data_IF_242156649593
#
_entry.id   IF_242156649593
#
_cell.length_a   1.000
_cell.length_b   1.000
_cell.length_c   1.000
_cell.angle_alpha   90.00
_cell.angle_beta   90.00
_cell.angle_gamma   90.00
#
_symmetry.space_group_name_H-M   'P 1'
#
loop_
_entity.id
_entity.type
_entity.pdbx_description
1 polymer ?
#
# COMPACT_ATOMS: atom_id res chain seq x y z
N UNK A 1 -40.56 -52.76 -44.89
CA UNK A 1 -40.46 -51.49 -44.97
C UNK A 1 -40.81 -51.27 -43.43
N UNK A 2 -40.12 -50.91 -42.23
CA UNK A 2 -40.40 -50.46 -40.96
C UNK A 2 -39.74 -49.63 -40.27
N UNK A 3 -40.49 -48.92 -40.24
CA UNK A 3 -39.90 -47.53 -39.67
C UNK A 3 -39.50 -47.68 -38.21
N UNK A 4 -38.10 -47.31 -37.50
CA UNK A 4 -37.74 -47.65 -35.81
C UNK A 4 -37.60 -46.55 -35.80
N UNK A 5 -38.65 -45.83 -34.59
CA UNK A 5 -38.23 -44.67 -33.68
C UNK A 5 -37.39 -44.95 -33.09
N UNK A 6 -36.20 -44.12 -32.99
CA UNK A 6 -35.42 -44.05 -31.88
C UNK A 6 -35.39 -42.83 -30.89
N UNK A 7 -35.99 -43.01 -29.86
CA UNK A 7 -36.21 -42.03 -27.90
C UNK A 7 -34.89 -41.87 -27.24
N UNK A 8 -34.52 -40.39 -28.01
CA UNK A 8 -33.59 -40.01 -27.37
C UNK A 8 -33.69 -39.32 -25.93
N UNK A 9 -33.97 -40.11 -24.59
CA UNK A 9 -33.96 -39.95 -23.13
C UNK A 9 -32.68 -38.52 -23.07
N UNK A 10 -33.31 -37.48 -22.65
CA UNK A 10 -32.74 -36.86 -22.30
C UNK A 10 -32.50 -36.91 -20.63
N UNK A 11 -31.20 -37.41 -20.48
CA UNK A 11 -30.78 -36.61 -19.18
C UNK A 11 -30.57 -35.34 -18.34
N UNK A 12 -31.28 -35.12 -17.80
CA UNK A 12 -31.60 -34.04 -16.85
C UNK A 12 -30.75 -33.62 -15.88
N UNK A 13 -29.59 -33.08 -16.03
CA UNK A 13 -28.08 -33.24 -15.20
C UNK A 13 -29.02 -32.04 -14.31
N UNK A 14 -29.34 -32.29 -12.58
CA UNK A 14 -28.82 -31.34 -12.01
C UNK A 14 -27.28 -30.89 -11.56
N UNK A 15 -27.48 -29.68 -11.92
CA UNK A 15 -26.39 -28.09 -11.02
C UNK A 15 -26.46 -28.04 -10.10
N UNK A 16 -26.39 -28.92 -8.65
CA UNK A 16 -26.41 -28.76 -7.40
C UNK A 16 -25.09 -27.62 -7.05
N UNK A 17 -26.22 -26.48 -7.04
CA UNK A 17 -24.98 -24.83 -6.75
C UNK A 17 -24.90 -25.37 -5.24
N UNK A 18 -23.45 -25.66 -5.29
CA UNK A 18 -23.20 -25.87 -4.10
C UNK A 18 -22.94 -24.09 -3.33
N UNK A 19 -23.16 -23.77 -2.77
CA UNK A 19 -23.97 -22.43 -1.81
C UNK A 19 -21.88 -22.35 -1.11
N UNK A 20 -21.05 -22.48 -0.82
CA UNK A 20 -20.08 -22.19 0.10
C UNK A 20 -20.86 -20.79 0.43
N UNK A 21 -21.62 -21.10 1.54
CA UNK A 21 -21.66 -19.81 2.73
C UNK A 21 -20.37 -19.58 3.15
N UNK A 22 -20.31 -18.48 2.96
CA UNK A 22 -19.08 -17.18 3.48
C UNK A 22 -19.51 -17.06 4.47
N UNK A 23 -19.74 -17.99 5.84
CA UNK A 23 -19.89 -17.48 7.00
C UNK A 23 -18.70 -16.12 7.14
N UNK A 24 -19.36 -15.38 7.75
CA UNK A 24 -18.72 -14.47 7.89
C UNK A 24 -18.26 -14.76 9.19
N UNK A 25 -16.75 -14.90 9.56
CA UNK A 25 -16.00 -14.49 10.85
C UNK A 25 -16.09 -14.09 11.37
N UNK A 26 -16.80 -13.55 12.29
CA UNK A 26 -17.09 -12.99 13.39
C UNK A 26 -15.61 -11.95 13.75
N UNK A 27 -15.49 -11.32 13.72
CA UNK A 27 -13.88 -10.39 14.58
C UNK A 27 -14.09 -10.54 15.90
N UNK A 28 -14.02 -11.78 16.34
CA UNK A 28 -13.75 -12.06 17.26
C UNK A 28 -12.18 -12.28 18.45
N UNK A 29 -12.10 -11.21 19.05
CA UNK A 29 -10.62 -11.08 19.81
C UNK A 29 -9.87 -12.39 20.45
N UNK A 30 -10.88 -13.48 20.93
CA UNK A 30 -10.78 -14.77 21.31
C UNK A 30 -10.47 -15.74 20.34
N UNK A 31 -10.77 -15.33 18.58
CA UNK A 31 -10.36 -16.03 17.63
C UNK A 31 -8.99 -16.16 17.52
N UNK A 32 -8.20 -14.87 18.15
CA UNK A 32 -6.63 -14.47 17.37
C UNK A 32 -5.79 -14.50 18.98
N UNK A 33 -6.30 -14.68 19.78
CA UNK A 33 -5.60 -15.02 20.98
C UNK A 33 -4.56 -16.03 20.57
N UNK A 34 -4.44 -16.87 19.80
CA UNK A 34 -3.97 -18.23 19.40
C UNK A 34 -2.55 -17.93 18.70
N UNK A 35 -2.99 -17.23 17.45
CA UNK A 35 -1.78 -16.14 16.64
C UNK A 35 -1.53 -15.10 17.12
N UNK A 36 -2.15 -14.80 17.78
CA UNK A 36 -1.45 -13.28 18.58
C UNK A 36 -1.57 -13.35 20.37
N UNK A 37 -0.43 -14.39 20.88
CA UNK A 37 -0.25 -14.51 21.92
C UNK A 37 0.00 -13.25 23.36
N UNK A 38 0.51 -12.55 23.07
CA UNK A 38 1.26 -11.23 23.58
C UNK A 38 0.54 -10.24 23.37
N UNK A 39 -0.16 -9.62 22.85
CA UNK A 39 -1.26 -9.24 22.14
C UNK A 39 -2.40 -8.77 22.93
N UNK A 40 -2.47 -8.01 23.56
CA UNK A 40 -3.01 -7.05 24.79
C UNK A 40 -4.71 -6.52 24.38
N UNK A 41 -5.63 -7.41 23.74
CA UNK A 41 -6.89 -7.43 23.22
C UNK A 41 -7.54 -6.61 23.84
N UNK A 42 -7.68 -6.21 25.11
CA UNK A 42 -8.39 -5.13 26.37
C UNK A 42 -8.03 -3.67 25.68
N UNK A 43 -6.87 -3.54 25.40
CA UNK A 43 -6.42 -2.36 24.97
C UNK A 43 -6.66 -2.19 23.27
N UNK A 44 -7.58 -1.25 22.46
CA UNK A 44 -8.27 -1.06 21.39
C UNK A 44 -8.61 0.05 21.71
N UNK A 45 -8.66 0.99 20.49
CA UNK A 45 -9.43 1.88 20.36
C UNK A 45 -10.39 2.44 19.03
N UNK A 46 -10.88 0.94 18.81
CA UNK A 46 -11.83 0.50 17.59
C UNK A 46 -12.49 -0.63 17.98
N UNK A 47 -13.75 -0.56 17.03
CA UNK A 47 -14.42 -1.95 17.18
C UNK A 47 -14.00 -2.45 16.84
N UNK A 48 -13.71 -4.05 16.77
CA UNK A 48 -13.08 -4.79 16.18
C UNK A 48 -13.84 -5.60 14.96
N UNK A 49 -14.69 -5.37 14.61
CA UNK A 49 -15.90 -5.36 13.46
C UNK A 49 -15.18 -4.49 12.78
N UNK A 50 -14.45 -3.80 12.49
CA UNK A 50 -13.80 -3.13 11.84
C UNK A 50 -12.96 -3.56 10.91
N UNK A 51 -12.13 -4.48 11.62
CA UNK A 51 -10.61 -5.59 11.48
C UNK A 51 -11.29 -6.55 10.91
N UNK A 52 -10.68 -6.77 9.32
CA UNK A 52 -11.50 -7.84 8.78
C UNK A 52 -9.76 -8.83 8.13
N UNK A 53 -10.13 -10.44 8.37
CA UNK A 53 -9.03 -11.04 7.34
C UNK A 53 -8.67 -10.47 6.08
N UNK A 54 -7.82 -10.46 6.02
CA UNK A 54 -7.29 -10.34 4.37
C UNK A 54 -7.02 -11.60 3.52
N UNK A 55 -7.08 -12.58 4.34
CA UNK A 55 -6.46 -14.04 3.46
C UNK A 55 -5.60 -14.76 4.45
N UNK A 56 -4.21 -13.94 4.01
CA UNK A 56 -2.94 -14.36 4.40
C UNK A 56 -2.83 -14.32 6.26
N UNK A 57 -2.27 -15.54 7.08
CA UNK A 57 -2.22 -15.54 8.55
C UNK A 57 -1.20 -14.57 8.72
N UNK A 58 -0.80 -14.34 10.19
CA UNK A 58 0.50 -13.72 10.36
C UNK A 58 1.58 -13.68 9.76
N UNK A 59 2.47 -12.35 8.80
CA UNK A 59 3.35 -13.12 8.18
C UNK A 59 3.28 -13.86 7.03
N UNK A 60 1.98 -14.11 6.45
CA UNK A 60 1.57 -14.26 5.25
C UNK A 60 2.11 -13.86 4.36
N UNK A 61 2.50 -12.61 4.15
CA UNK A 61 3.54 -11.66 3.53
C UNK A 61 3.86 -11.37 3.95
N UNK A 62 5.46 -12.08 4.08
CA UNK A 62 6.47 -11.72 4.59
C UNK A 62 7.39 -10.57 4.64
N UNK A 63 7.45 -9.75 5.56
CA UNK A 63 8.44 -8.30 5.53
C UNK A 63 9.96 -8.69 5.37
N UNK A 64 10.55 -8.00 4.80
CA UNK A 64 11.95 -7.65 4.61
C UNK A 64 12.58 -7.42 5.58
N UNK A 65 13.49 -7.90 6.26
CA UNK A 65 14.09 -7.85 7.81
C UNK A 65 15.64 -7.55 7.79
N UNK A 66 15.85 -8.31 5.87
CA UNK A 66 17.65 -7.96 5.86
C UNK A 66 17.13 -7.68 4.31
N UNK A 67 17.47 -6.23 4.34
CA UNK A 67 17.18 -5.97 2.63
C UNK A 67 18.75 -5.57 2.05
N UNK A 68 19.07 -6.20 0.70
CA UNK A 68 19.82 -6.44 0.30
C UNK A 68 20.11 -5.68 -1.25
N UNK A 69 21.00 -4.72 -1.33
CA UNK A 69 21.10 -3.22 -2.22
C UNK A 69 22.17 -3.55 -3.46
N UNK A 70 22.15 -2.76 -4.30
CA UNK A 70 22.63 -2.66 -5.10
C UNK A 70 22.98 -1.24 -6.02
N UNK A 71 23.84 -0.48 -6.08
CA UNK A 71 24.12 0.56 -6.65
C UNK A 71 23.19 0.92 -8.08
N UNK A 72 22.41 1.94 -8.47
CA UNK A 72 21.77 2.36 -9.45
C UNK A 72 22.45 1.90 -10.62
N UNK A 73 23.88 1.96 -10.54
CA UNK A 73 24.90 1.28 -11.93
C UNK A 73 24.89 0.02 -12.33
N UNK A 74 24.46 -1.29 -11.39
CA UNK A 74 24.22 -1.94 -11.45
C UNK A 74 22.76 -2.91 -11.63
N UNK A 75 21.97 -1.89 -11.48
CA UNK A 75 20.69 -2.40 -11.67
C UNK A 75 20.26 -3.12 -12.53
N UNK A 76 19.61 -4.33 -13.12
CA UNK A 76 19.64 -5.17 -14.27
C UNK A 76 17.86 -5.73 -14.05
N UNK A 77 17.44 -5.58 -14.99
CA UNK A 77 16.05 -6.10 -15.40
C UNK A 77 14.56 -5.25 -14.85
N UNK A 78 15.13 -3.54 -14.30
CA UNK A 78 14.29 -2.85 -13.55
C UNK A 78 13.85 -1.78 -14.87
N UNK A 79 12.62 -1.81 -15.44
CA UNK A 79 12.27 -0.84 -16.44
C UNK A 79 12.22 0.43 -16.21
N UNK A 80 12.88 1.51 -16.83
CA UNK A 80 13.07 2.79 -16.53
C UNK A 80 11.52 3.89 -16.06
N UNK A 81 10.11 3.03 -16.15
CA UNK A 81 8.81 3.82 -15.76
C UNK A 81 8.65 2.40 -14.68
N UNK A 82 9.04 1.80 -13.96
CA UNK A 82 8.38 1.02 -12.70
C UNK A 82 8.69 2.15 -11.64
N UNK A 83 7.37 2.23 -10.86
CA UNK A 83 7.55 3.13 -9.95
C UNK A 83 8.47 2.10 -8.34
N UNK A 84 9.06 3.41 -7.86
CA UNK A 84 9.75 2.90 -6.50
C UNK A 84 9.28 4.01 -5.31
N UNK A 85 9.33 3.38 -4.37
CA UNK A 85 9.48 4.10 -3.06
C UNK A 85 10.92 4.55 -3.00
N UNK A 86 11.15 6.40 -2.87
CA UNK A 86 12.99 6.74 -2.57
C UNK A 86 12.41 7.48 -1.31
N UNK A 87 13.64 7.09 -0.75
CA UNK A 87 14.11 8.13 0.17
C UNK A 87 15.34 8.54 0.63
N UNK A 88 15.67 9.84 1.07
CA UNK A 88 17.00 10.16 1.38
C UNK A 88 17.09 10.82 2.92
N UNK A 89 17.97 10.45 3.68
CA UNK A 89 18.34 10.46 4.76
C UNK A 89 19.63 10.20 5.00
N UNK A 90 19.85 11.81 5.94
CA UNK A 90 21.97 11.48 5.66
C UNK A 90 22.47 11.69 4.69
N UNK A 91 22.31 11.74 3.46
CA UNK A 91 23.13 11.55 2.42
C UNK A 91 22.98 10.02 1.70
N UNK A 92 22.17 9.56 2.52
CA UNK A 92 22.40 8.00 2.30
C UNK A 92 21.00 7.59 1.29
N UNK A 93 20.54 7.26 -0.01
CA UNK A 93 19.64 7.32 -0.71
C UNK A 93 19.61 6.07 -1.59
N UNK A 94 18.20 5.89 -1.16
CA UNK A 94 17.11 4.58 -1.83
C UNK A 94 15.94 4.20 -2.27
N UNK A 95 16.20 3.27 -3.24
CA UNK A 95 15.06 3.03 -3.96
C UNK A 95 14.50 1.18 -3.72
N UNK A 96 12.75 0.92 -3.29
CA UNK A 96 12.62 0.36 -3.23
C UNK A 96 11.21 0.27 -4.31
N UNK A 97 11.62 -0.71 -5.00
CA UNK A 97 10.83 -1.47 -6.39
C UNK A 97 9.41 -1.35 -5.57
N UNK A 98 8.13 -1.20 -6.14
CA UNK A 98 6.75 -1.70 -6.28
C UNK A 98 6.68 -2.75 -6.50
N UNK A 99 7.55 -3.11 -7.75
CA UNK A 99 7.47 -4.69 -7.86
C UNK A 99 7.90 -5.90 -7.01
N UNK A 100 8.69 -4.91 -6.09
CA UNK A 100 8.80 -6.31 -5.20
C UNK A 100 7.75 -6.38 -3.99
N UNK A 101 7.73 -4.64 -3.70
CA UNK A 101 6.98 -4.57 -2.06
C UNK A 101 5.54 -4.94 -2.52
N UNK A 102 4.85 -5.52 -3.75
CA UNK A 102 3.50 -6.10 -4.38
C UNK A 102 3.32 -7.24 -3.19
N UNK A 103 4.80 -8.00 -2.93
CA UNK A 103 4.70 -9.32 -2.42
C UNK A 103 4.78 -9.56 -1.10
N UNK A 104 5.60 -8.05 -0.36
CA UNK A 104 6.52 -8.03 0.90
C UNK A 104 5.31 -6.87 2.19
N UNK A 105 4.77 -6.16 1.11
CA UNK A 105 4.16 -4.97 1.84
C UNK A 105 4.91 -3.74 2.64
N UNK A 106 5.79 -4.67 3.81
CA UNK A 106 6.97 -3.74 4.59
C UNK A 106 8.79 -4.38 4.19
N UNK A 107 9.29 -2.81 4.34
CA UNK A 107 10.95 -3.07 3.91
C UNK A 107 11.23 -2.96 5.76
N UNK A 108 11.96 -3.66 6.56
CA UNK A 108 12.46 -3.04 7.91
C UNK A 108 13.58 -2.85 7.28
N UNK A 109 14.10 -1.37 7.39
CA UNK A 109 15.49 -1.12 6.91
C UNK A 109 16.18 0.12 8.15
N UNK A 110 17.73 0.47 7.71
CA UNK A 110 18.42 1.54 8.53
C UNK A 110 19.11 2.35 7.31
N UNK A 111 18.29 3.63 6.82
CA UNK A 111 18.97 4.25 6.17
C UNK A 111 19.43 5.79 6.90
N UNK A 112 20.53 6.27 5.97
CA UNK A 112 21.23 7.32 7.08
C UNK A 112 21.53 7.33 8.05
N UNK A 113 21.65 6.00 8.70
CA UNK A 113 21.56 5.57 10.32
C UNK A 113 20.20 5.74 11.45
N UNK A 114 19.04 6.15 10.33
CA UNK A 114 17.56 6.15 11.06
C UNK A 114 17.23 4.79 10.75
N UNK A 115 16.26 4.26 11.76
CA UNK A 115 15.82 3.11 11.18
C UNK A 115 14.52 3.32 10.69
N UNK A 116 13.94 2.80 9.97
CA UNK A 116 12.61 2.93 8.99
C UNK A 116 11.83 2.10 8.84
N UNK A 117 10.65 2.15 8.78
CA UNK A 117 9.73 0.93 7.98
C UNK A 117 9.20 1.81 6.64
N UNK A 118 9.19 1.04 5.49
CA UNK A 118 8.91 0.75 4.18
C UNK A 118 7.68 0.13 4.10
N UNK A 119 6.52 1.33 3.44
CA UNK A 119 5.36 0.22 4.08
C UNK A 119 4.58 0.73 2.25
N UNK A 120 3.66 -0.19 2.24
CA UNK A 120 2.71 -0.25 0.81
C UNK A 120 2.00 -0.98 0.86
N UNK A 121 0.38 -0.69 1.03
CA UNK A 121 -0.97 -1.13 0.77
C UNK A 121 -1.22 -1.03 -0.57
N UNK A 122 -1.10 -2.35 -1.43
CA UNK A 122 -1.78 -2.04 -2.39
C UNK A 122 -3.08 -2.26 -2.55
N UNK A 123 -4.11 -2.56 -1.72
CA UNK A 123 -5.59 -2.08 -2.07
C UNK A 123 -5.73 -0.75 -1.28
N UNK A 124 -4.97 0.16 -1.14
CA UNK A 124 -5.33 1.41 -0.82
C UNK A 124 -4.36 2.21 -1.59
N UNK A 125 -3.59 1.70 -2.49
CA UNK A 125 -2.50 2.38 -2.97
C UNK A 125 -1.49 3.30 -2.42
N UNK A 126 -1.47 2.94 -1.60
CA UNK A 126 -1.17 3.96 -0.04
C UNK A 126 0.69 3.64 0.10
N UNK A 127 1.38 4.28 0.45
CA UNK A 127 2.79 4.25 0.09
C UNK A 127 3.28 5.05 1.94
N UNK A 128 3.64 4.24 2.72
CA UNK A 128 4.32 5.56 3.89
C UNK A 128 5.71 4.89 4.41
N UNK A 129 6.32 5.71 4.48
CA UNK A 129 7.72 5.82 5.42
C UNK A 129 7.88 5.92 6.66
N UNK A 130 7.96 5.28 7.61
CA UNK A 130 7.84 5.24 9.28
C UNK A 130 9.69 5.55 9.97
N UNK A 131 9.41 6.29 11.25
CA UNK A 131 10.79 6.05 12.00
C UNK A 131 10.54 4.96 12.96
N UNK A 132 10.65 3.66 12.74
CA UNK A 132 10.26 2.76 13.76
C UNK A 132 10.74 3.13 15.14
N UNK A 133 11.25 4.25 16.01
CA UNK A 133 11.90 4.58 17.08
C UNK A 133 10.50 4.88 17.94
N UNK A 134 9.87 4.05 19.04
CA UNK A 134 8.56 4.54 19.53
C UNK A 134 9.00 4.32 20.85
N UNK A 135 9.08 5.51 22.09
CA UNK A 135 9.40 4.90 23.41
C UNK A 135 10.37 4.84 23.31
N UNK A 136 11.73 5.23 22.70
CA UNK A 136 12.90 4.70 23.63
C UNK A 136 13.53 3.27 22.79
N UNK A 137 12.77 2.16 22.17
CA UNK A 137 13.04 1.06 21.36
C UNK A 137 12.87 1.54 19.97
N UNK A 138 13.52 0.76 19.05
CA UNK A 138 13.40 0.51 17.89
C UNK A 138 12.74 -0.84 17.45
N UNK A 139 10.93 -0.97 17.19
CA UNK A 139 10.14 -1.59 16.53
C UNK A 139 10.45 -2.50 15.40
N UNK A 140 10.07 -3.69 15.03
CA UNK A 140 9.96 -4.59 13.93
C UNK A 140 8.83 -4.68 13.57
N UNK A 141 7.68 -4.16 12.02
CA UNK A 141 7.01 -4.55 11.69
C UNK A 141 6.53 -5.94 10.84
N UNK A 142 5.74 -6.13 10.64
CA UNK A 142 5.22 -7.57 10.03
C UNK A 142 4.06 -7.08 9.65
N UNK A 143 3.21 -8.13 8.65
CA UNK A 143 1.93 -7.88 8.53
C UNK A 143 1.28 -8.72 9.01
N UNK A 144 -0.14 -8.19 9.78
CA UNK A 144 -1.25 -9.38 10.20
C UNK A 144 -2.16 -10.33 9.39
N UNK A 145 -1.89 -10.12 8.17
CA UNK A 145 -2.66 -10.55 7.86
C UNK A 145 -4.35 -10.23 7.69
N UNK A 146 -4.36 -8.69 8.26
CA UNK A 146 -5.80 -8.15 8.63
C UNK A 146 -5.63 -6.99 8.01
N UNK A 147 -7.19 -6.22 7.79
CA UNK A 147 -7.22 -5.17 7.43
C UNK A 147 -7.98 -4.02 8.02
N UNK A 148 -8.20 -2.94 8.09
CA UNK A 148 -9.37 -1.85 8.19
C UNK A 148 -9.68 -1.25 7.04
N UNK A 149 -10.18 -0.83 6.76
CA UNK A 149 -11.18 0.24 5.71
C UNK A 149 -10.14 -0.42 4.28
N UNK A 150 -10.02 -1.73 4.17
CA UNK A 150 -9.35 -1.76 3.36
C UNK A 150 -7.47 -1.84 3.11
N UNK A 151 -7.15 -1.45 3.79
CA UNK A 151 -5.88 -0.87 4.57
C UNK A 151 -4.92 -2.05 5.26
N UNK A 152 -3.62 -1.81 5.03
CA UNK A 152 -3.01 -2.65 5.87
C UNK A 152 -3.10 -2.30 8.01
N UNK A 153 -3.10 -3.65 8.52
CA UNK A 153 -2.91 -3.76 9.58
C UNK A 153 -1.76 -4.38 10.30
N UNK A 154 -0.43 -3.29 10.30
CA UNK A 154 0.89 -4.02 10.88
C UNK A 154 0.87 -4.29 12.31
N UNK A 155 1.32 -5.26 12.55
CA UNK A 155 1.91 -5.45 14.03
C UNK A 155 3.76 -5.42 13.91
N UNK A 156 4.05 -4.71 15.22
CA UNK A 156 5.27 -4.24 16.15
C UNK A 156 5.82 -6.01 16.52
N UNK A 157 6.68 -6.59 16.53
CA UNK A 157 7.31 -7.89 16.56
C UNK A 157 8.00 -7.62 18.07
N UNK A 158 7.88 -6.45 18.74
CA UNK A 158 7.90 -6.88 20.13
C UNK A 158 7.24 -6.88 20.94
N UNK A 159 6.18 -6.23 20.93
CA UNK A 159 4.87 -6.52 21.78
C UNK A 159 3.82 -6.99 21.21
N UNK A 160 3.54 -7.05 19.53
CA UNK A 160 2.64 -8.16 19.09
C UNK A 160 1.64 -6.82 19.20
N UNK A 161 2.06 -5.22 19.08
CA UNK A 161 0.69 -4.37 18.82
C UNK A 161 0.48 -4.20 17.82
N UNK A 162 -0.81 -3.88 17.33
CA UNK A 162 -1.64 -3.52 15.95
C UNK A 162 -1.61 -2.06 15.15
N UNK A 163 -0.83 -1.65 14.24
CA UNK A 163 -0.69 -0.87 13.97
C UNK A 163 -1.68 -0.32 12.41
N UNK A 164 -2.02 0.94 12.38
CA UNK A 164 -2.99 0.97 10.98
C UNK A 164 -1.61 2.10 10.42
N UNK A 165 -1.66 1.25 8.99
CA UNK A 165 -0.40 1.53 7.83
C UNK A 165 -0.61 3.13 7.21
N UNK A 166 -1.96 3.33 6.98
CA UNK A 166 -2.42 4.74 6.97
C UNK A 166 -1.65 5.60 7.63
N UNK A 167 -1.89 5.46 8.80
CA UNK A 167 -1.60 6.62 9.63
C UNK A 167 -0.27 6.58 10.46
N UNK A 168 -0.32 5.36 10.55
CA UNK A 168 1.06 5.05 11.68
C UNK A 168 0.45 4.74 13.49
N UNK A 169 -0.74 5.12 13.47
CA UNK A 169 -1.44 5.03 15.02
C UNK A 169 -1.23 3.47 15.38
N UNK A 170 -0.83 3.42 16.72
CA UNK A 170 -1.15 1.75 17.65
C UNK A 170 -2.83 1.92 17.74
N UNK A 171 -3.24 0.84 17.05
CA UNK A 171 -4.94 0.78 17.24
C UNK A 171 -5.19 -0.40 18.15
N UNK A 172 -4.00 -1.25 18.81
CA UNK A 172 -4.63 -2.66 19.69
C UNK A 172 -3.13 -2.93 19.75
N UNK A 173 -3.42 -2.97 21.20
CA UNK A 173 -2.64 -3.66 22.53
C UNK A 173 -1.23 -2.77 22.91
N UNK A 174 -0.31 -3.70 23.83
CA UNK A 174 0.34 -2.83 24.40
C UNK A 174 0.84 -1.54 24.51
N UNK A 175 1.08 -0.77 23.35
CA UNK A 175 1.32 0.65 22.49
C UNK A 175 0.16 1.63 22.16
N UNK A 176 -0.97 0.57 22.52
CA UNK A 176 -2.24 1.87 22.38
C UNK A 176 -2.02 3.34 22.54
N UNK A 177 -2.72 4.00 21.14
CA UNK A 177 -2.26 5.71 21.42
C UNK A 177 -0.46 5.88 21.21
N UNK A 178 0.22 5.23 21.16
CA UNK A 178 1.08 5.65 20.50
C UNK A 178 1.39 5.98 18.86
N UNK A 179 2.01 7.22 18.41
CA UNK A 179 2.12 7.02 16.80
C UNK A 179 3.64 7.24 16.18
N UNK A 180 3.65 6.58 14.87
CA UNK A 180 4.71 6.38 14.53
C UNK A 180 4.98 8.18 13.58
N UNK A 181 6.04 8.12 13.47
CA UNK A 181 6.83 9.00 12.75
C UNK A 181 6.78 9.18 11.22
N UNK A 182 5.84 10.08 10.87
CA UNK A 182 5.89 9.76 9.26
C UNK A 182 6.95 10.68 8.30
N UNK A 183 7.89 10.30 7.68
CA UNK A 183 9.26 10.36 7.16
C UNK A 183 8.46 10.74 5.62
N UNK A 184 9.22 11.75 4.94
CA UNK A 184 9.40 12.34 3.76
C UNK A 184 9.98 11.21 2.96
N UNK A 185 9.18 11.02 2.04
CA UNK A 185 9.32 9.74 0.96
C UNK A 185 8.79 10.17 -0.67
N UNK A 186 9.05 9.56 -1.80
CA UNK A 186 8.71 9.92 -2.90
C UNK A 186 8.10 8.73 -3.94
N UNK A 187 6.55 8.38 -4.47
CA UNK A 187 6.48 7.57 -5.52
C UNK A 187 6.79 8.20 -6.54
N UNK A 188 7.93 7.48 -7.23
CA UNK A 188 8.54 7.96 -8.59
C UNK A 188 9.21 6.92 -9.34
N UNK A 189 9.00 7.03 -10.86
CA UNK A 189 9.60 6.17 -11.47
C UNK A 189 11.08 6.22 -11.54
N UNK A 190 11.48 4.79 -11.56
CA UNK A 190 12.81 4.27 -11.16
C UNK A 190 14.00 5.56 -12.14
N UNK A 191 13.71 5.70 -13.44
CA UNK A 191 14.81 6.64 -14.05
C UNK A 191 14.85 7.99 -13.67
N UNK A 192 13.70 8.33 -12.78
CA UNK A 192 13.76 9.90 -12.07
C UNK A 192 14.71 9.59 -10.99
N UNK A 193 14.44 8.67 -10.07
CA UNK A 193 15.25 8.25 -8.84
C UNK A 193 17.01 8.11 -9.55
N UNK A 194 16.96 7.06 -10.39
CA UNK A 194 18.39 7.17 -10.90
C UNK A 194 19.09 8.54 -11.36
N UNK A 195 17.94 9.49 -12.22
CA UNK A 195 18.68 10.59 -12.17
C UNK A 195 18.85 11.59 -11.26
N UNK A 196 18.09 11.77 -9.81
CA UNK A 196 18.71 12.61 -8.91
C UNK A 196 19.62 11.73 -8.13
N UNK A 197 19.63 10.21 -8.04
CA UNK A 197 20.64 9.79 -7.11
C UNK A 197 21.24 8.66 -8.15
N UNK A 198 22.60 8.99 -8.53
CA UNK A 198 22.75 8.33 -9.67
C UNK A 198 24.15 7.69 -8.89
N UNK A 199 24.35 7.46 -7.64
CA UNK A 199 24.82 6.76 -6.61
C UNK A 199 23.78 5.80 -5.66
N UNK A 200 22.76 6.18 -5.76
CA UNK A 200 21.61 5.43 -5.03
C UNK A 200 21.30 4.01 -4.93
N UNK A 201 21.12 3.51 -3.94
CA UNK A 201 20.66 2.18 -3.61
C UNK A 201 19.43 1.65 -4.25
N UNK A 202 19.51 0.03 -4.84
CA UNK A 202 17.84 -0.28 -5.09
C UNK A 202 18.12 -1.42 -4.75
N UNK A 203 16.50 -2.10 -3.92
CA UNK A 203 16.11 -2.78 -3.36
C UNK A 203 16.58 -4.23 -4.16
N UNK A 204 16.66 -5.55 -3.86
CA UNK A 204 17.20 -6.74 -4.76
C UNK A 204 15.90 -7.36 -3.95
N UNK A 205 15.44 -8.06 -4.62
CA UNK A 205 14.25 -9.57 -4.41
C UNK A 205 15.24 -10.14 -3.56
N UNK A 206 14.86 -10.79 -2.17
CA UNK A 206 15.30 -11.50 -1.42
C UNK A 206 15.96 -12.78 -1.93
N UNK A 207 16.98 -13.16 -1.54
CA UNK A 207 17.66 -14.30 -2.35
C UNK A 207 16.56 -15.89 -1.76
N UNK A 208 16.46 -16.76 -2.82
CA UNK A 208 15.97 -18.00 -2.70
C UNK A 208 14.74 -17.50 -2.09
N UNK A 209 13.78 -16.55 -2.62
CA UNK A 209 12.57 -16.53 -3.12
C UNK A 209 12.13 -16.50 -4.01
N UNK A 210 11.00 -17.43 -4.46
CA UNK A 210 10.55 -17.58 -5.94
C UNK A 210 9.21 -17.08 -5.93
N UNK A 211 8.94 -15.91 -5.83
CA UNK A 211 8.26 -14.70 -5.74
C UNK A 211 8.28 -14.78 -7.29
N UNK A 212 7.30 -14.15 -7.95
CA UNK A 212 6.66 -13.99 -9.30
C UNK A 212 7.20 -12.59 -9.36
N UNK A 213 8.24 -11.47 -8.89
CA UNK A 213 8.57 -10.22 -9.03
C UNK A 213 8.25 -9.80 -10.35
N UNK A 214 7.52 -8.18 -10.36
CA UNK A 214 6.83 -7.93 -11.79
C UNK A 214 5.59 -8.55 -12.34
N UNK A 215 5.42 -9.64 -11.72
CA UNK A 215 3.87 -9.46 -11.63
C UNK A 215 3.16 -9.23 -10.54
N UNK A 216 1.86 -8.94 -11.24
CA UNK A 216 0.84 -8.10 -10.17
C UNK A 216 -0.30 -9.39 -9.71
N UNK A 217 -0.42 -10.02 -8.74
CA UNK A 217 -1.80 -10.52 -8.42
C UNK A 217 -2.59 -9.53 -8.10
N UNK A 218 -3.17 -8.09 -7.99
CA UNK A 218 -3.96 -7.32 -8.38
C UNK A 218 -4.43 -6.65 -9.56
N UNK A 219 -3.87 -7.38 -10.82
CA UNK A 219 -4.15 -6.70 -12.28
C UNK A 219 -5.33 -6.38 -12.52
N UNK A 220 -5.72 -5.25 -13.00
CA UNK A 220 -6.49 -4.84 -12.96
C UNK A 220 -7.95 -3.80 -11.77
N UNK A 221 -6.97 -4.08 -11.16
CA UNK A 221 -7.04 -3.41 -9.67
C UNK A 221 -7.84 -1.76 -9.46
N UNK A 222 -7.37 -1.31 -10.29
CA UNK A 222 -7.44 0.23 -10.22
C UNK A 222 -8.33 0.52 -11.61
N UNK A 223 -8.70 -0.44 -12.24
CA UNK A 223 -9.99 0.37 -13.00
C UNK A 223 -11.54 -1.06 -12.87
N UNK A 224 -11.17 -1.34 -11.17
CA UNK A 224 -12.19 -2.00 -11.00
C UNK A 224 -13.69 -0.99 -10.44
N UNK A 225 -14.37 -1.31 -10.47
CA UNK A 225 -15.93 -1.26 -10.19
C UNK A 225 -15.95 -0.70 -8.78
N UNK A 226 -14.91 -1.26 -7.59
CA UNK A 226 -15.69 -0.71 -6.29
C UNK A 226 -14.24 -1.49 -5.80
N UNK A 227 -13.78 -0.72 -4.40
CA UNK A 227 -12.37 -1.57 -3.27
C UNK A 227 -12.97 -2.63 -2.75
N UNK A 228 -11.81 -3.24 -3.11
CA UNK A 228 -11.39 -5.06 -2.58
C UNK A 228 -12.14 -4.74 -1.08
N UNK A 229 -12.60 -5.50 -0.43
CA UNK A 229 -12.19 -5.88 1.52
C UNK A 229 -13.24 -4.70 1.83
N UNK A 230 -13.11 -3.48 1.15
CA UNK A 230 -14.01 -2.31 1.64
C UNK A 230 -15.26 -2.14 2.26
N UNK A 231 -15.68 -2.54 3.20
CA UNK A 231 -17.09 -2.63 4.00
C UNK A 231 -17.74 -1.04 4.34
N UNK A 232 -16.63 0.25 3.99
CA UNK A 232 -17.78 1.12 4.43
C UNK A 232 -18.89 2.03 2.75
N UNK A 233 -19.29 2.65 2.83
CA UNK A 233 -19.52 3.44 1.80
C UNK A 233 -18.81 4.57 1.34
N UNK A 234 -18.46 4.51 0.14
CA UNK A 234 -17.66 5.56 -0.59
C UNK A 234 -18.61 6.95 -0.74
N UNK A 235 -18.77 7.84 -0.67
CA UNK A 235 -18.99 9.39 -1.18
C UNK A 235 -17.97 10.19 -1.50
N UNK A 236 -18.01 10.99 -2.43
CA UNK A 236 -16.80 11.37 -3.08
C UNK A 236 -17.40 12.35 -4.16
N UNK A 237 -16.35 13.36 -4.99
CA UNK A 237 -16.29 14.13 -6.04
C UNK A 237 -15.52 13.01 -7.13
N UNK A 238 -15.04 11.87 -6.93
CA UNK A 238 -14.59 10.87 -8.10
C UNK A 238 -14.61 9.29 -7.72
N UNK A 239 -14.37 8.65 -8.81
CA UNK A 239 -14.31 7.03 -8.59
C UNK A 239 -13.95 6.95 -7.45
N UNK A 240 -14.28 5.75 -6.59
CA UNK A 240 -13.52 5.56 -5.36
C UNK A 240 -12.36 4.69 -5.25
N UNK A 241 -11.95 4.15 -6.68
CA UNK A 241 -10.28 4.11 -6.81
C UNK A 241 -9.92 4.79 -7.79
N UNK A 242 -10.48 6.06 -8.01
CA UNK A 242 -9.55 7.21 -8.27
C UNK A 242 -8.07 7.74 -7.47
N UNK A 243 -7.21 7.74 -8.01
CA UNK A 243 -5.81 8.41 -7.11
C UNK A 243 -6.02 10.07 -6.87
N UNK A 244 -5.81 9.83 -5.43
CA UNK A 244 -5.72 11.38 -4.83
C UNK A 244 -4.40 11.59 -4.58
N UNK A 245 -3.77 12.91 -4.09
CA UNK A 245 -2.82 13.56 -3.78
C UNK A 245 -2.95 13.85 -2.76
N UNK A 246 -2.53 13.21 -1.67
CA UNK A 246 -2.99 13.52 -0.30
C UNK A 246 -1.42 14.07 0.86
N UNK A 247 -2.18 15.37 1.39
CA UNK A 247 -1.11 16.19 2.20
C UNK A 247 -2.39 16.44 3.73
N UNK A 248 -1.97 15.85 4.69
CA UNK A 248 -2.53 15.88 5.82
C UNK A 248 -4.23 15.65 5.28
N UNK A 249 -4.93 16.92 6.26
CA UNK A 249 -6.28 16.52 5.74
C UNK A 249 -7.01 16.90 4.63
N UNK A 250 -5.75 17.31 3.24
CA UNK A 250 -6.54 17.55 2.09
C UNK A 250 -6.23 16.71 1.00
N UNK A 251 -6.76 16.46 -0.21
CA UNK A 251 -7.01 15.19 -1.16
C UNK A 251 -6.92 16.70 -2.88
N UNK A 252 -5.70 15.98 -3.48
CA UNK A 252 -6.06 16.51 -4.78
C UNK A 252 -6.30 15.39 -5.72
N UNK A 253 -7.56 15.20 -6.61
CA UNK A 253 -7.43 13.97 -7.18
C UNK A 253 -6.24 14.26 -8.33
N UNK A 254 -5.79 13.10 -8.75
CA UNK A 254 -4.97 12.64 -9.72
C UNK A 254 -5.11 12.99 -11.14
N UNK A 255 -6.50 13.49 -11.56
CA UNK A 255 -7.03 13.88 -12.82
C UNK A 255 -6.86 15.34 -13.04
N UNK A 256 -7.34 16.27 -11.89
CA UNK A 256 -7.04 17.69 -11.67
C UNK A 256 -5.58 17.96 -11.77
N UNK A 257 -4.68 17.37 -11.32
CA UNK A 257 -3.16 17.64 -11.15
C UNK A 257 -2.70 17.51 -12.44
N UNK A 258 -3.09 16.34 -12.97
CA UNK A 258 -2.40 16.06 -14.43
C UNK A 258 -3.23 16.94 -15.25
N UNK A 259 -4.42 17.85 -14.98
CA UNK A 259 -4.50 18.94 -15.92
C UNK A 259 -4.03 19.80 -15.89
N UNK A 260 -4.17 19.71 -14.84
CA UNK A 260 -3.17 21.80 -14.46
C UNK A 260 -1.75 21.39 -14.61
N UNK A 261 -0.87 20.58 -14.50
CA UNK A 261 0.67 19.84 -14.20
C UNK A 261 1.23 20.36 -12.93
N UNK A 262 0.41 21.93 -12.19
CA UNK A 262 0.93 22.63 -10.95
C UNK A 262 0.12 22.89 -10.44
N UNK A 263 -0.65 22.61 -8.92
CA UNK A 263 -1.00 23.09 -8.32
C UNK A 263 -0.19 23.74 -7.03
N UNK A 264 -0.55 25.06 -6.48
CA UNK A 264 -0.43 25.78 -5.10
C UNK A 264 -1.50 25.66 -4.46
N UNK A 265 -1.11 25.33 -3.13
CA UNK A 265 -2.25 25.19 -2.39
C UNK A 265 -1.24 25.77 -0.93
N UNK A 266 -1.81 27.06 -0.65
CA UNK A 266 -0.98 27.63 0.35
C UNK A 266 0.86 27.51 0.18
N UNK A 267 1.40 27.45 0.97
CA UNK A 267 2.77 26.72 0.89
C UNK A 267 3.01 25.67 0.47
N UNK A 268 2.21 24.83 -0.19
CA UNK A 268 2.23 23.67 -0.75
C UNK A 268 2.83 24.13 -2.34
N UNK A 269 3.53 22.96 -3.19
CA UNK A 269 3.49 23.38 -4.61
C UNK A 269 3.36 21.15 -5.35
N UNK A 270 2.70 21.17 -5.71
CA UNK A 270 2.05 20.25 -6.31
C UNK A 270 2.51 19.78 -7.71
N UNK A 271 3.17 19.10 -7.95
CA UNK A 271 4.14 19.04 -9.75
C UNK A 271 3.16 17.60 -9.87
N UNK A 272 2.73 17.70 -11.50
CA UNK A 272 2.50 16.00 -12.18
C UNK A 272 3.31 16.56 -13.59
N UNK A 273 4.16 15.33 -14.06
CA UNK A 273 5.10 14.71 -14.87
C UNK A 273 4.77 13.28 -15.47
N UNK A 274 4.56 13.23 -17.13
CA UNK A 274 4.05 11.40 -17.34
C UNK A 274 5.49 10.95 -16.99
N UNK A 275 5.34 9.26 -17.24
CA UNK A 275 6.43 8.76 -17.05
C UNK A 275 6.53 7.17 -16.18
N UNK A 276 5.80 7.55 -15.42
CA UNK A 276 5.51 6.27 -13.82
C UNK A 276 4.65 5.54 -14.48
N UNK A 277 4.60 3.86 -14.68
CA UNK A 277 3.55 3.13 -14.67
C UNK A 277 2.67 2.60 -13.26
N UNK A 278 1.50 2.40 -13.42
CA UNK A 278 0.52 1.97 -12.80
C UNK A 278 1.33 0.82 -12.23
N UNK A 279 1.64 0.40 -10.98
CA UNK A 279 1.68 -0.93 -10.11
C UNK A 279 0.51 -1.78 -10.47
N UNK A 280 -0.56 -1.76 -10.50
CA UNK A 280 -1.82 -2.51 -10.14
C UNK A 280 -2.88 -2.47 -11.40
N UNK A 281 -2.74 -1.56 -12.58
CA UNK A 281 -3.00 -1.69 -13.59
C UNK A 281 -3.07 -3.14 -14.45
N UNK A 282 -1.81 -3.48 -14.67
CA UNK A 282 -1.80 -4.54 -15.75
C UNK A 282 -1.16 -5.90 -15.05
N UNK A 283 -1.66 -7.04 -15.32
CA UNK A 283 -1.01 -8.28 -15.28
C UNK A 283 0.58 -8.25 -15.38
N UNK A 284 1.31 -7.53 -15.72
CA UNK A 284 2.65 -7.38 -15.64
C UNK A 284 2.75 -5.68 -15.05
N UNK A 285 3.55 -5.29 -14.29
CA UNK A 285 3.38 -3.81 -13.83
C UNK A 285 3.93 -3.13 -15.13
N UNK A 286 4.90 -3.70 -16.29
CA UNK A 286 6.06 -2.71 -16.45
C UNK A 286 4.67 -2.19 -18.00
N UNK A 287 3.86 -3.19 -17.71
CA UNK A 287 2.88 -2.63 -19.04
C UNK A 287 1.78 -2.10 -18.39
N UNK A 288 1.84 -1.55 -16.92
CA UNK A 288 0.83 -0.47 -16.42
C UNK A 288 0.50 0.49 -17.10
N UNK A 289 -0.38 1.52 -17.48
CA UNK A 289 -0.87 2.50 -17.91
C UNK A 289 -0.02 3.64 -17.33
N UNK A 290 0.53 4.86 -18.00
CA UNK A 290 0.85 5.84 -17.66
C UNK A 290 -0.03 6.84 -16.47
N UNK A 291 0.34 6.70 -15.34
CA UNK A 291 -0.19 7.27 -13.86
C UNK A 291 0.39 8.75 -13.80
N UNK A 292 1.58 8.63 -14.54
CA UNK A 292 2.78 10.01 -14.19
C UNK A 292 3.51 10.29 -12.76
N UNK A 293 4.45 10.69 -12.36
CA UNK A 293 5.26 11.16 -11.14
C UNK A 293 4.74 12.41 -10.51
N UNK A 294 4.38 12.11 -9.40
CA UNK A 294 3.80 13.43 -8.55
C UNK A 294 4.81 13.65 -7.51
N UNK A 295 5.03 14.82 -7.14
CA UNK A 295 5.76 15.87 -6.60
C UNK A 295 5.10 16.75 -5.62
N UNK A 296 5.15 16.74 -4.30
CA UNK A 296 4.57 17.61 -3.49
C UNK A 296 5.90 18.08 -2.71
N UNK A 297 5.80 19.06 -2.81
CA UNK A 297 6.60 20.25 -1.80
C UNK A 297 6.37 21.58 -0.70
N UNK A 298 6.74 21.62 0.01
CA UNK A 298 6.84 22.70 0.73
C UNK A 298 7.40 24.10 0.37
N UNK A 299 7.24 25.09 0.21
CA UNK A 299 7.90 26.64 -0.07
C UNK A 299 8.57 26.84 1.85
N UNK A 300 9.46 26.97 1.94
CA UNK A 300 10.48 27.09 2.94
C UNK A 300 11.38 28.40 2.96
N UNK A 301 12.13 28.72 3.89
CA UNK A 301 12.82 29.76 4.12
C UNK A 301 14.10 29.37 3.27
N UNK A 302 14.72 28.00 3.08
CA UNK A 302 15.49 27.48 1.74
C UNK A 302 15.20 27.21 0.79
N UNK A 303 13.91 27.25 0.31
CA UNK A 303 13.46 27.21 -1.09
C UNK A 303 12.70 26.15 -0.86
N UNK A 304 12.55 24.97 -2.15
CA UNK A 304 11.46 23.98 -2.18
C UNK A 304 11.68 22.87 -1.31
N UNK A 305 11.04 22.23 -0.64
CA UNK A 305 11.76 21.27 0.60
C UNK A 305 10.25 19.80 0.25
N UNK A 306 10.60 18.47 -0.21
CA UNK A 306 9.71 17.63 0.27
C UNK A 306 9.22 17.70 1.75
N UNK A 307 7.58 17.89 1.08
CA UNK A 307 6.46 17.33 1.99
C UNK A 307 6.43 15.88 2.26
N UNK A 308 5.96 16.00 4.10
CA UNK A 308 5.11 14.18 3.49
C UNK A 308 3.59 14.16 2.90
N UNK A 309 3.92 13.32 1.97
CA UNK A 309 2.69 13.14 1.06
C UNK A 309 2.28 11.88 0.80
N UNK A 310 0.94 11.15 0.15
CA UNK A 310 1.01 10.13 -0.23
C UNK A 310 0.05 10.36 -1.83
N UNK A 311 0.02 9.14 -2.29
CA UNK A 311 -0.95 8.85 -3.42
C UNK A 311 -1.46 7.81 -3.32
N UNK A 312 -2.64 7.82 -2.53
CA UNK A 312 -3.87 6.81 -2.13
C UNK A 312 -4.99 6.70 -3.42
N UNK A 313 -5.78 5.96 -3.24
CA UNK A 313 -7.32 5.78 -3.84
C UNK A 313 -7.69 7.12 -2.88
N UNK A 314 -9.28 6.67 -3.54
CA UNK A 314 -10.26 8.27 -3.00
C UNK A 314 -11.38 7.81 -2.09
N UNK A 315 -11.00 6.50 -2.10
CA UNK A 315 -11.97 5.72 -0.84
C UNK A 315 -11.41 5.37 0.32
N UNK A 316 -9.82 5.45 0.46
CA UNK A 316 -9.18 4.92 1.47
C UNK A 316 -9.02 6.49 2.30
N UNK A 317 -8.43 7.35 1.51
CA UNK A 317 -8.60 8.86 2.06
C UNK A 317 -9.74 9.38 2.44
N UNK A 318 -10.98 9.05 2.23
CA UNK A 318 -12.21 9.27 2.78
C UNK A 318 -12.72 8.30 3.90
N UNK A 319 -12.64 7.17 3.73
CA UNK A 319 -12.40 6.06 4.95
C UNK A 319 -11.29 6.62 5.98
N UNK A 320 -10.44 7.14 6.28
CA UNK A 320 -9.62 7.87 7.19
C UNK A 320 -10.19 9.16 7.82
N UNK A 321 -10.34 9.77 6.40
CA UNK A 321 -10.30 11.65 6.55
C UNK A 321 -11.78 11.61 6.03
N UNK A 322 -13.08 11.27 7.02
CA UNK A 322 -14.45 11.42 6.37
C UNK A 322 -14.42 13.02 5.87
N UNK A 323 -14.15 13.79 6.73
CA UNK A 323 -15.14 15.10 6.54
C UNK A 323 -13.91 15.75 5.43
N UNK A 324 -12.70 15.42 5.29
CA UNK A 324 -12.02 15.99 4.77
C UNK A 324 -11.73 16.43 3.19
N UNK A 325 -11.73 17.87 2.74
CA UNK A 325 -11.86 18.06 1.37
C UNK A 325 -11.35 16.93 0.46
N UNK A 326 -11.66 16.58 -1.37
CA UNK A 326 -10.87 16.00 -2.22
C UNK A 326 -11.07 17.25 -2.78
N UNK A 327 -10.08 18.06 -3.92
CA UNK A 327 -10.26 18.76 -4.74
C UNK A 327 -10.30 17.94 -6.26
N UNK A 328 -11.18 18.12 -7.49
CA UNK A 328 -11.25 17.27 -8.06
C UNK A 328 -11.56 18.10 -9.61
N UNK A 329 -11.87 19.80 -9.21
CA UNK A 329 -11.95 20.48 -10.46
C UNK A 329 -10.99 21.62 -10.06
#
# INVERSE_FOLDING_TARGET
MRLVSLLSRGTLGYLSALLIGMTSVSADPASWRQEWPRTDFSRHSLAYEEIVSGGPPKDGIPAIDNPSFVPVSEVRGLAPRIPVVSVAIGGDTRAYPLRIMIWHEIVNDTVGGVPIAITWCPLCNSSVVFDRRVGGRTLSFGTTGKLRNSDLVMYDRETESWWQQFGGECIVGALLGAELKIMPMRVESFDRFAARFPHGLVLLPPAGNQLAYGRNPYGGYDSASAPFLFRGKYAGPAAPLARVVTVGDEAWTLDLLKKRRRIEAGDLVLTWEPGQVSPLGAADIDSGQDIGNVVVQRRTAKGLEDAVYDVSFAFAFRAFHPQAPIHAE
#
